data_IF_660750329623
#
_entry.id   IF_660750329623
#
_cell.length_a   1.000
_cell.length_b   1.000
_cell.length_c   1.000
_cell.angle_alpha   90.00
_cell.angle_beta   90.00
_cell.angle_gamma   90.00
#
_symmetry.space_group_name_H-M   'P 1'
#
loop_
_entity.id
_entity.type
_entity.pdbx_description
1 polymer ?
#
# COMPACT_ATOMS: atom_id res chain seq x y z
N UNK A 1 53.50 7.45 -1.74
CA UNK A 1 52.62 8.14 -2.98
C UNK A 1 51.64 6.88 -2.98
N UNK A 2 50.44 7.16 -2.83
CA UNK A 2 49.35 6.09 -3.45
C UNK A 2 48.52 7.36 -3.48
N UNK A 3 47.29 7.26 -4.59
CA UNK A 3 46.52 8.04 -4.81
C UNK A 3 45.15 7.11 -4.96
N UNK A 4 44.24 7.19 -3.88
CA UNK A 4 42.78 7.28 -4.03
C UNK A 4 42.10 7.70 -5.46
N UNK A 5 41.85 7.12 -6.27
CA UNK A 5 41.09 7.40 -7.75
C UNK A 5 39.97 6.39 -6.86
N UNK A 6 39.05 7.86 -7.19
CA UNK A 6 37.49 7.86 -6.88
C UNK A 6 37.28 7.63 -7.89
N UNK A 7 36.42 6.42 -8.10
CA UNK A 7 35.31 6.22 -9.06
C UNK A 7 34.39 7.08 -10.01
N UNK A 8 34.83 8.20 -11.02
CA UNK A 8 34.14 9.44 -11.13
C UNK A 8 32.81 8.58 -12.03
N UNK A 9 32.95 7.34 -12.55
CA UNK A 9 31.31 6.41 -13.14
C UNK A 9 30.54 6.05 -12.27
N UNK A 10 30.43 5.70 -11.10
CA UNK A 10 29.63 5.81 -10.17
C UNK A 10 29.24 6.48 -9.45
N UNK A 11 29.71 7.74 -9.32
CA UNK A 11 28.82 9.16 -8.90
C UNK A 11 27.70 9.93 -10.37
N UNK A 12 28.25 9.73 -11.69
CA UNK A 12 27.59 10.00 -13.00
C UNK A 12 26.20 8.95 -12.71
N UNK A 13 26.72 7.90 -12.84
CA UNK A 13 25.35 6.66 -12.82
C UNK A 13 24.19 7.11 -11.86
N UNK A 14 25.21 7.41 -10.30
CA UNK A 14 23.86 7.65 -9.17
C UNK A 14 23.56 9.03 -9.42
N UNK A 15 23.77 10.15 -9.68
CA UNK A 15 23.06 11.28 -10.16
C UNK A 15 22.22 11.65 -11.00
N UNK A 16 22.50 10.45 -12.23
CA UNK A 16 21.53 10.10 -13.42
C UNK A 16 20.53 9.65 -12.79
N UNK A 17 20.36 8.43 -12.30
CA UNK A 17 19.48 7.68 -11.59
C UNK A 17 18.37 8.58 -10.61
N UNK A 18 19.04 9.40 -9.55
CA UNK A 18 18.16 10.25 -8.80
C UNK A 18 17.95 11.25 -9.78
N UNK A 19 18.21 11.94 -10.70
CA UNK A 19 17.62 12.80 -12.07
C UNK A 19 16.32 12.16 -12.64
N UNK A 20 16.63 11.13 -13.06
CA UNK A 20 15.48 9.97 -13.53
C UNK A 20 14.21 9.48 -12.81
N UNK A 21 14.64 9.55 -11.40
CA UNK A 21 13.86 9.24 -10.31
C UNK A 21 13.02 10.89 -9.97
N UNK A 22 13.56 11.37 -10.08
CA UNK A 22 12.95 13.08 -9.78
C UNK A 22 12.03 13.14 -11.02
N UNK A 23 12.55 13.09 -11.97
CA UNK A 23 11.53 13.21 -13.95
C UNK A 23 10.49 12.44 -13.57
N UNK A 24 10.35 11.06 -13.07
CA UNK A 24 9.79 10.41 -13.37
C UNK A 24 8.39 10.73 -12.09
N UNK A 25 8.85 10.69 -10.75
CA UNK A 25 7.69 11.51 -9.38
C UNK A 25 7.43 12.60 -10.07
N UNK A 26 7.83 13.93 -10.87
CA UNK A 26 7.40 14.73 -11.32
C UNK A 26 6.33 14.31 -12.09
N UNK A 27 6.47 14.14 -13.04
CA UNK A 27 5.71 13.44 -14.81
C UNK A 27 4.44 13.11 -13.63
N UNK A 28 4.68 12.16 -13.05
CA UNK A 28 3.52 10.83 -12.07
C UNK A 28 2.34 12.28 -11.52
N UNK A 29 3.16 12.83 -10.39
CA UNK A 29 1.93 14.19 -10.24
C UNK A 29 1.44 14.67 -10.79
N UNK A 30 2.00 15.12 -12.05
CA UNK A 30 1.42 15.84 -13.38
C UNK A 30 0.13 14.98 -14.02
N UNK A 31 0.13 13.96 -14.05
CA UNK A 31 -0.51 13.12 -14.54
C UNK A 31 -1.95 12.76 -14.26
N UNK A 32 -1.05 12.25 -12.76
CA UNK A 32 -2.39 11.29 -11.88
C UNK A 32 -2.34 12.59 -10.40
N UNK A 33 -3.07 13.34 -10.41
CA UNK A 33 -2.80 14.34 -9.57
C UNK A 33 -3.50 13.64 -7.86
N UNK A 34 -4.47 12.90 -8.10
CA UNK A 34 -5.30 11.68 -7.28
C UNK A 34 -4.61 10.55 -7.32
N UNK A 35 -4.12 10.14 -6.09
CA UNK A 35 -3.97 8.98 -6.06
C UNK A 35 -4.67 7.94 -4.93
N UNK A 36 -4.83 6.75 -5.57
CA UNK A 36 -5.97 5.67 -4.89
C UNK A 36 -5.09 4.78 -4.57
N UNK A 37 -5.99 4.14 -3.47
CA UNK A 37 -5.38 3.07 -3.20
C UNK A 37 -5.17 1.50 -4.32
N UNK A 38 -4.17 0.94 -4.86
CA UNK A 38 -4.30 -0.05 -5.90
C UNK A 38 -4.77 -1.25 -4.99
N UNK A 39 -5.62 -2.30 -5.81
CA UNK A 39 -5.42 -3.73 -5.71
C UNK A 39 -3.81 -4.03 -5.27
N UNK A 40 -3.50 -5.36 -4.52
CA UNK A 40 -2.38 -5.94 -4.42
C UNK A 40 -1.82 -6.10 -6.06
N UNK A 41 -0.41 -5.74 -6.02
CA UNK A 41 0.41 -6.53 -7.21
C UNK A 41 0.45 -5.12 -8.25
N UNK A 42 -0.02 -4.42 -7.86
CA UNK A 42 -0.82 -3.43 -9.06
C UNK A 42 0.93 -2.36 -8.99
N UNK A 43 1.10 -2.55 -10.61
CA UNK A 43 2.50 -1.38 -11.21
C UNK A 43 2.79 -0.06 -10.53
N UNK A 44 3.54 0.74 -10.88
CA UNK A 44 3.53 2.12 -10.79
C UNK A 44 2.02 2.65 -10.95
N UNK A 45 1.77 3.95 -10.60
CA UNK A 45 0.84 4.45 -11.48
C UNK A 45 0.76 4.53 -12.94
N UNK A 46 1.75 5.13 -13.23
CA UNK A 46 1.90 5.11 -15.10
C UNK A 46 1.61 3.91 -15.86
N UNK A 47 2.39 2.82 -14.94
CA UNK A 47 2.54 1.41 -15.71
C UNK A 47 1.20 1.23 -15.67
N UNK A 48 0.59 0.93 -14.51
CA UNK A 48 -0.74 0.39 -14.40
C UNK A 48 -1.93 0.69 -15.32
N UNK A 49 -1.44 2.43 -15.18
CA UNK A 49 -2.76 3.31 -15.98
C UNK A 49 -2.73 2.98 -17.69
N UNK A 50 -1.55 2.51 -17.85
CA UNK A 50 -1.26 2.28 -19.53
C UNK A 50 -1.97 0.55 -19.82
N UNK A 51 -1.82 -0.59 -18.31
CA UNK A 51 -1.83 -1.35 -18.63
C UNK A 51 -3.25 -2.46 -18.27
N UNK A 52 -4.11 -1.22 -17.37
CA UNK A 52 -5.22 -1.67 -17.04
C UNK A 52 -6.23 -1.26 -18.50
N UNK A 53 -6.63 -2.00 -18.92
CA UNK A 53 -8.06 -2.45 -19.49
C UNK A 53 -9.08 -1.83 -19.39
N UNK A 54 -9.73 -1.61 -17.69
CA UNK A 54 -10.88 -1.67 -17.35
C UNK A 54 -11.90 -2.86 -17.21
N UNK A 55 -11.19 -3.63 -17.47
CA UNK A 55 -12.08 -5.14 -18.05
C UNK A 55 -13.08 -5.67 -16.47
N UNK A 56 -12.10 -5.48 -15.26
CA UNK A 56 -13.15 -5.72 -13.78
C UNK A 56 -12.82 -6.92 -13.28
N UNK A 57 -12.11 -7.99 -13.92
CA UNK A 57 -12.07 -9.31 -13.60
C UNK A 57 -11.35 -9.35 -12.55
N UNK A 58 -10.84 -8.76 -12.04
CA UNK A 58 -10.03 -8.24 -10.71
C UNK A 58 -11.16 -8.12 -9.33
N UNK A 59 -12.11 -7.29 -9.89
CA UNK A 59 -13.22 -7.04 -9.13
C UNK A 59 -14.39 -8.46 -8.91
N UNK A 60 -14.53 -8.87 -9.84
CA UNK A 60 -15.01 -10.04 -9.91
C UNK A 60 -14.94 -11.15 -9.18
N UNK A 61 -13.46 -11.09 -8.91
CA UNK A 61 -12.68 -12.69 -8.31
C UNK A 61 -12.69 -12.09 -6.67
N UNK A 62 -12.29 -10.85 -6.53
CA UNK A 62 -12.52 -10.13 -5.36
C UNK A 62 -13.33 -11.00 -4.34
N UNK A 63 -12.75 -11.65 -3.19
CA UNK A 63 -14.00 -12.50 -2.23
C UNK A 63 -14.63 -11.79 -1.22
N UNK A 64 -14.40 -10.10 -0.55
CA UNK A 64 -14.52 -9.68 0.27
C UNK A 64 -14.87 -8.44 -0.36
N UNK A 65 -14.88 -8.57 -2.00
CA UNK A 65 -15.40 -7.23 -2.42
C UNK A 65 -15.26 -5.64 -2.25
N UNK A 66 -13.75 -5.95 -1.86
CA UNK A 66 -13.03 -4.44 -1.88
C UNK A 66 -12.81 -3.62 -2.69
N UNK A 67 -12.53 -4.24 -4.09
CA UNK A 67 -11.92 -3.26 -5.06
C UNK A 67 -13.07 -2.84 -5.87
N UNK A 68 -13.71 -1.77 -6.00
CA UNK A 68 -14.83 -0.74 -6.89
C UNK A 68 -13.61 0.00 -7.76
N UNK A 69 -14.99 0.06 -8.82
CA UNK A 69 -14.50 1.18 -10.43
C UNK A 69 -13.98 2.62 -9.75
N UNK A 70 -13.04 3.13 -9.93
CA UNK A 70 -12.44 4.78 -9.37
C UNK A 70 -13.86 5.14 -10.53
N UNK A 71 -13.90 6.57 -9.86
CA UNK A 71 -15.22 7.29 -9.98
C UNK A 71 -15.08 7.75 -11.27
N UNK A 72 -16.37 8.71 -12.26
CA UNK A 72 -15.77 9.59 -13.03
C UNK A 72 -14.94 10.59 -13.21
N UNK A 73 -14.56 11.09 -11.58
CA UNK A 73 -14.22 12.60 -11.58
C UNK A 73 -12.40 11.69 -11.06
N UNK A 74 -12.14 10.92 -11.43
CA UNK A 74 -10.64 10.11 -11.28
C UNK A 74 -9.70 10.71 -12.25
N UNK A 75 -10.51 11.04 -13.38
CA UNK A 75 -9.19 11.50 -14.56
C UNK A 75 -9.10 10.34 -15.47
N UNK A 76 -7.89 10.24 -15.76
CA UNK A 76 -7.15 9.03 -16.30
C UNK A 76 -7.18 7.46 -15.19
N UNK A 77 -7.56 7.88 -14.21
CA UNK A 77 -7.91 6.57 -13.37
C UNK A 77 -9.49 5.93 -13.19
N UNK A 78 -10.40 7.23 -13.97
CA UNK A 78 -11.20 6.77 -14.09
C UNK A 78 -11.98 5.03 -14.82
N UNK A 79 -12.82 4.17 -13.86
CA UNK A 79 -13.20 2.95 -14.58
C UNK A 79 -11.69 2.23 -13.86
N UNK A 80 -11.14 2.30 -13.62
CA UNK A 80 -9.75 1.11 -12.88
C UNK A 80 -9.69 1.08 -11.59
N UNK A 81 -9.60 -0.42 -11.54
CA UNK A 81 -9.87 -0.89 -10.10
C UNK A 81 -9.19 0.16 -8.78
N UNK A 82 -9.89 0.49 -7.55
CA UNK A 82 -9.02 1.23 -6.27
C UNK A 82 -10.28 0.19 -5.51
N UNK A 83 -8.85 0.25 -4.18
CA UNK A 83 -9.52 -0.49 -2.98
C UNK A 83 -10.02 1.23 -1.99
N UNK A 84 -11.49 1.39 -1.15
CA UNK A 84 -11.47 2.68 -0.12
C UNK A 84 -11.38 1.57 1.29
N UNK A 85 -9.96 1.43 1.79
CA UNK A 85 -9.69 0.92 3.08
C UNK A 85 -10.84 0.97 4.30
N UNK A 86 -11.52 2.48 4.17
CA UNK A 86 -12.21 2.84 4.80
C UNK A 86 -13.61 2.20 4.80
N UNK A 87 -14.17 1.74 3.69
CA UNK A 87 -15.17 0.97 3.24
C UNK A 87 -15.54 -0.34 3.49
N UNK A 88 -14.05 -1.09 2.71
CA UNK A 88 -13.79 -2.00 2.94
C UNK A 88 -12.47 -2.70 2.62
N UNK A 89 -11.65 -3.09 3.42
CA UNK A 89 -10.05 -3.45 3.64
C UNK A 89 -9.66 -4.30 2.71
N UNK A 90 -8.95 -4.56 2.14
CA UNK A 90 -8.37 -5.99 1.34
C UNK A 90 -7.68 -6.65 2.37
N UNK A 91 -8.49 -8.17 2.39
CA UNK A 91 -8.36 -8.98 3.40
C UNK A 91 -6.97 -9.84 3.30
N UNK A 92 -5.92 -9.45 2.83
CA UNK A 92 -4.56 -10.28 2.05
C UNK A 92 -4.87 -11.68 2.27
N UNK A 93 -5.80 -12.13 0.98
CA UNK A 93 -6.13 -13.43 0.05
C UNK A 93 -4.29 -13.95 0.02
N UNK A 94 -4.33 -15.43 0.43
CA UNK A 94 -2.99 -15.77 0.55
C UNK A 94 -2.57 -16.22 -1.15
N UNK A 95 -3.43 -17.13 -1.76
CA UNK A 95 -3.67 -16.26 -3.29
C UNK A 95 -3.73 -15.64 -4.30
N UNK A 96 -3.86 -14.06 -3.94
CA UNK A 96 -4.59 -13.03 -4.63
C UNK A 96 -4.83 -12.78 -5.82
N UNK A 97 -6.10 -13.91 -5.47
CA UNK A 97 -7.07 -14.11 -6.31
C UNK A 97 -7.10 -12.86 -7.71
N UNK A 98 -6.99 -11.42 -7.31
CA UNK A 98 -7.21 -10.16 -8.10
C UNK A 98 -6.35 -9.96 -8.83
N UNK A 99 -4.97 -10.45 -8.58
CA UNK A 99 -3.74 -10.01 -9.18
C UNK A 99 -3.67 -10.95 -10.43
N UNK A 100 -3.78 -12.47 -10.04
CA UNK A 100 -3.81 -13.40 -10.36
C UNK A 100 -5.00 -13.41 -11.94
N UNK A 101 -5.88 -12.96 -11.63
CA UNK A 101 -6.92 -12.79 -12.54
C UNK A 101 -6.72 -11.70 -13.54
N UNK A 102 -5.29 -10.79 -13.56
CA UNK A 102 -5.23 -9.68 -14.45
C UNK A 102 -4.51 -10.13 -15.40
N UNK A 103 -4.66 -10.03 -16.61
CA UNK A 103 -4.38 -11.11 -17.58
C UNK A 103 -3.61 -9.76 -18.62
N UNK A 104 -3.48 -8.42 -18.40
CA UNK A 104 -3.15 -7.53 -19.48
C UNK A 104 -1.31 -6.77 -18.22
N UNK A 105 -1.10 -7.60 -16.83
CA UNK A 105 -0.17 -7.37 -16.18
C UNK A 105 -0.34 -5.78 -16.08
N UNK A 106 -1.18 -5.74 -15.69
CA UNK A 106 -1.69 -4.13 -14.94
C UNK A 106 -1.78 -4.64 -12.71
N UNK A 107 -2.00 -5.59 -12.23
CA UNK A 107 -1.70 -6.55 -11.51
C UNK A 107 -0.86 -7.87 -11.69
N UNK A 108 0.14 -7.87 -11.08
CA UNK A 108 1.02 -8.74 -11.00
C UNK A 108 1.18 -9.37 -9.84
N UNK A 109 1.25 -11.04 -9.18
CA UNK A 109 1.23 -10.97 -8.03
C UNK A 109 2.99 -11.00 -7.96
N UNK A 110 3.31 -10.52 -6.68
CA UNK A 110 5.38 -10.09 -6.95
C UNK A 110 5.55 -11.94 -6.75
N UNK A 111 7.19 -11.81 -6.86
CA UNK A 111 7.66 -13.18 -6.43
C UNK A 111 7.55 -13.77 -5.25
N UNK A 112 7.80 -12.67 -4.45
CA UNK A 112 7.93 -12.88 -2.95
C UNK A 112 6.55 -12.93 -2.40
N UNK A 113 5.66 -12.94 -2.86
CA UNK A 113 4.46 -12.97 -2.49
C UNK A 113 4.15 -11.82 -1.75
N UNK A 114 3.33 -11.14 -0.60
CA UNK A 114 2.67 -10.88 0.29
C UNK A 114 3.92 -9.88 1.03
N UNK A 115 5.05 -10.40 1.00
CA UNK A 115 6.14 -9.92 1.86
C UNK A 115 6.62 -8.00 0.86
N UNK A 116 6.31 -8.55 -0.08
CA UNK A 116 6.82 -7.35 -1.61
C UNK A 116 5.63 -6.67 -2.12
N UNK A 117 4.33 -6.83 -0.86
CA UNK A 117 3.61 -5.88 -1.04
C UNK A 117 3.22 -4.74 -0.30
N UNK A 118 3.11 -3.32 -0.97
CA UNK A 118 3.15 -2.46 -0.02
C UNK A 118 1.90 -1.53 -0.91
N UNK A 119 0.74 -1.23 -0.48
CA UNK A 119 -0.55 -0.54 -0.68
C UNK A 119 -0.84 0.18 -0.41
N UNK A 120 0.11 0.90 0.88
CA UNK A 120 -0.26 2.05 1.91
C UNK A 120 0.70 2.16 3.03
N UNK A 121 0.95 3.41 3.50
CA UNK A 121 1.63 3.37 5.27
C UNK A 121 0.55 3.77 6.02
N UNK A 122 0.54 2.76 7.32
CA UNK A 122 0.24 2.63 8.85
C UNK A 122 0.81 3.79 9.06
N UNK A 123 -0.11 4.49 10.24
CA UNK A 123 0.33 5.22 11.10
C UNK A 123 -0.72 5.41 12.32
N UNK A 124 0.13 5.08 13.59
CA UNK A 124 -0.67 5.31 15.25
C UNK A 124 -0.73 6.54 15.81
N UNK A 125 -1.62 6.80 15.91
CA UNK A 125 -1.85 8.48 16.75
C UNK A 125 -2.16 8.04 18.59
N UNK A 126 -1.30 8.36 18.87
CA UNK A 126 -1.00 7.89 20.23
C UNK A 126 -1.89 8.53 21.39
N UNK A 127 -1.98 9.75 20.73
CA UNK A 127 -3.40 10.28 21.40
C UNK A 127 -4.70 9.91 21.84
N UNK A 128 -5.45 9.19 20.31
CA UNK A 128 -6.50 8.43 20.58
C UNK A 128 -6.83 7.26 21.16
N UNK A 129 -5.51 6.14 20.83
CA UNK A 129 -5.44 4.88 21.18
C UNK A 129 -5.67 4.68 22.53
N UNK A 130 -6.80 4.23 22.85
CA UNK A 130 -6.90 3.94 24.34
C UNK A 130 -6.29 3.15 25.28
N UNK A 131 -4.54 2.38 24.50
CA UNK A 131 -3.83 1.24 25.41
C UNK A 131 -3.06 2.42 25.93
N UNK A 132 -2.73 3.73 25.21
CA UNK A 132 -1.75 4.69 25.78
C UNK A 132 -2.79 5.52 27.01
N UNK A 133 -3.96 5.44 27.50
CA UNK A 133 -4.76 5.75 28.12
C UNK A 133 -4.98 5.04 29.71
N UNK A 134 -4.36 3.68 29.25
CA UNK A 134 -4.64 2.26 30.26
C UNK A 134 -5.77 1.28 29.99
N UNK A 135 -6.58 1.64 29.00
CA UNK A 135 -7.00 0.65 29.17
C UNK A 135 -6.76 -0.61 27.45
N UNK A 136 -6.86 -1.55 28.24
CA UNK A 136 -6.52 -3.01 27.47
C UNK A 136 -7.26 -2.75 26.18
N UNK A 137 -6.45 -3.19 25.10
CA UNK A 137 -6.88 -3.30 23.84
C UNK A 137 -5.87 -3.37 22.90
N UNK A 138 -6.36 -4.58 21.87
CA UNK A 138 -5.83 -5.75 21.00
C UNK A 138 -5.98 -6.18 19.54
N UNK A 139 -7.34 -5.31 19.15
CA UNK A 139 -8.15 -5.56 18.47
C UNK A 139 -7.94 -5.39 16.92
N UNK A 140 -6.99 -4.50 16.79
CA UNK A 140 -5.95 -4.31 15.57
C UNK A 140 -4.97 -5.04 15.46
N UNK A 141 -4.31 -5.35 16.53
CA UNK A 141 -2.85 -6.36 16.28
C UNK A 141 -4.14 -8.18 15.96
N UNK A 142 -4.56 -8.30 16.60
CA UNK A 142 -5.44 -9.74 16.47
C UNK A 142 -5.91 -10.16 14.96
N UNK A 143 -6.87 -8.86 14.58
CA UNK A 143 -7.54 -8.55 13.21
C UNK A 143 -5.94 -8.57 12.04
N UNK A 144 -5.50 -8.32 12.71
CA UNK A 144 -4.13 -7.56 11.30
C UNK A 144 -4.24 -9.16 10.68
N UNK A 145 -3.74 -9.49 9.50
CA UNK A 145 -4.23 -10.75 8.46
C UNK A 145 -2.41 -11.32 8.48
N UNK A 146 -1.82 -10.22 8.25
CA UNK A 146 -0.13 -10.73 8.17
C UNK A 146 0.30 -10.57 9.58
N UNK A 147 -0.31 -10.51 10.77
CA UNK A 147 -0.20 -10.57 12.07
C UNK A 147 0.95 -10.06 13.05
N UNK A 148 1.93 -10.57 13.17
CA UNK A 148 2.71 -9.90 13.99
C UNK A 148 3.85 -9.74 13.47
N UNK A 149 3.88 -10.00 12.45
CA UNK A 149 5.02 -9.42 11.10
C UNK A 149 4.82 -8.07 10.87
N UNK A 150 3.32 -7.70 11.04
CA UNK A 150 3.06 -5.97 10.40
C UNK A 150 2.59 -5.37 11.81
N UNK A 151 1.96 -5.97 12.95
CA UNK A 151 1.44 -5.60 13.80
C UNK A 151 1.35 -5.93 14.99
N UNK A 152 2.10 -5.64 16.33
CA UNK A 152 2.02 -6.46 17.53
C UNK A 152 1.61 -5.81 18.49
N UNK A 153 1.84 -6.30 19.82
CA UNK A 153 1.70 -5.21 20.82
C UNK A 153 3.20 -5.37 21.71
N UNK A 154 3.13 -4.74 22.26
CA UNK A 154 4.85 -4.48 23.14
C UNK A 154 3.99 -5.06 24.91
N UNK A 155 5.40 -4.91 25.28
CA UNK A 155 5.44 -5.73 26.67
C UNK A 155 3.76 -4.63 27.50
N UNK A 156 3.63 -3.31 27.46
CA UNK A 156 2.28 -2.57 28.00
C UNK A 156 1.23 -3.26 27.35
N UNK A 157 0.99 -4.28 26.39
CA UNK A 157 -0.34 -3.82 25.49
C UNK A 157 -0.66 -2.94 24.57
N UNK A 158 0.53 -1.76 24.06
CA UNK A 158 0.39 -1.06 23.43
C UNK A 158 0.18 -1.33 21.69
N UNK A 159 -0.12 -1.13 20.56
CA UNK A 159 0.37 -1.42 19.38
C UNK A 159 1.62 -1.10 18.83
N UNK A 160 2.28 -1.58 18.18
CA UNK A 160 3.70 -1.50 17.81
C UNK A 160 3.36 -1.52 15.86
N UNK A 161 3.64 -0.79 15.38
CA UNK A 161 3.60 -1.24 13.98
C UNK A 161 4.88 -1.32 13.52
N UNK A 162 5.05 -2.57 12.59
CA UNK A 162 6.71 -2.58 12.25
C UNK A 162 6.39 -2.62 10.41
N UNK A 163 6.63 -1.63 9.70
CA UNK A 163 6.72 -1.42 8.36
C UNK A 163 7.12 -2.27 7.37
N UNK A 164 8.29 -2.82 8.03
CA UNK A 164 8.69 -4.15 6.70
C UNK A 164 7.50 -4.80 6.44
N UNK A 165 6.62 -5.46 7.50
CA UNK A 165 5.82 -6.35 7.23
C UNK A 165 4.40 -5.79 7.06
N UNK A 166 4.26 -4.39 7.39
CA UNK A 166 2.92 -3.76 7.00
C UNK A 166 2.81 -3.60 5.55
N UNK A 167 1.73 -4.82 5.03
CA UNK A 167 1.03 -4.44 3.67
C UNK A 167 0.33 -3.73 2.94
N UNK A 168 0.00 -2.35 4.31
CA UNK A 168 -1.06 -1.01 3.73
C UNK A 168 -2.38 -1.75 3.34
N UNK A 169 -2.64 -2.83 3.94
CA UNK A 169 -4.24 -3.47 3.31
C UNK A 169 -5.37 -2.38 4.46
N UNK A 170 -5.48 -2.26 5.68
CA UNK A 170 -6.40 -1.26 6.46
C UNK A 170 -7.25 -1.63 6.98
N UNK A 171 -7.21 -3.12 7.53
CA UNK A 171 -8.05 -4.24 8.02
C UNK A 171 -7.88 -3.91 9.35
N UNK A 172 -6.77 -3.22 10.16
CA UNK A 172 -6.53 -2.68 11.21
C UNK A 172 -6.95 -1.16 11.91
N UNK A 173 -7.76 -0.41 10.45
CA UNK A 173 -8.11 0.85 10.45
C UNK A 173 -9.56 0.82 10.61
N UNK A 174 -10.31 -0.36 9.59
CA UNK A 174 -11.50 -0.30 9.95
C UNK A 174 -11.69 -1.14 11.79
N UNK A 175 -10.93 -2.26 12.12
CA UNK A 175 -10.98 -2.88 13.54
C UNK A 175 -10.83 -2.10 14.61
N UNK A 176 -10.26 -0.72 14.65
CA UNK A 176 -10.23 -0.09 15.96
C UNK A 176 -11.14 0.39 16.55
N UNK A 177 -11.73 0.66 17.51
CA UNK A 177 -12.74 0.82 18.33
C UNK A 177 -12.92 2.11 18.20
N UNK A 178 -11.92 3.12 17.99
CA UNK A 178 -11.94 4.40 18.26
C UNK A 178 -12.97 5.30 17.14
N UNK A 179 -13.47 6.54 17.65
CA UNK A 179 -13.73 7.35 16.19
C UNK A 179 -13.55 8.84 16.57
N UNK A 180 -12.86 9.51 15.69
CA UNK A 180 -11.81 8.12 14.30
C UNK A 180 -10.84 7.22 14.81
N UNK A 181 -11.06 6.71 13.60
CA UNK A 181 -9.83 5.50 14.01
C UNK A 181 -8.49 6.01 14.51
N UNK A 182 -7.97 5.29 15.60
CA UNK A 182 -6.38 5.69 16.12
C UNK A 182 -5.33 5.09 15.19
N UNK A 183 -5.81 4.55 14.34
CA UNK A 183 -4.42 3.75 12.94
C UNK A 183 -5.17 4.58 11.76
N UNK A 184 -4.55 5.73 10.86
CA UNK A 184 -4.77 5.99 9.71
C UNK A 184 -3.38 5.39 8.45
N UNK A 185 -4.29 5.21 7.51
CA UNK A 185 -3.41 4.74 6.32
C UNK A 185 -3.67 5.75 5.77
N UNK A 186 -2.28 5.92 4.58
CA UNK A 186 -1.77 7.10 3.77
C UNK A 186 -1.48 6.31 2.63
N UNK A 187 -1.38 6.88 1.34
CA UNK A 187 -0.60 6.36 0.26
C UNK A 187 0.98 6.63 0.44
N UNK A 188 1.76 5.55 -0.08
CA UNK A 188 2.73 5.29 -0.61
C UNK A 188 3.21 7.07 -1.15
N UNK A 189 4.30 7.82 -0.82
CA UNK A 189 4.47 9.03 -1.47
C UNK A 189 5.00 8.88 -2.74
#
# INVERSE_FOLDING_TARGET
MDTRAHDRRGFFRDAFGRLLHEVTVRTERRVAPRRYFRPPGAADEISFLASCTRCGDCIAVCPVQAIIKAPPAAGLAAGTPIIDPGIQACVVCAEMPCARACETGALVPPPGGWDEVHMGVLELDPERCITFQGVACGVCARACPVGEKALALDAGGRPVIRPEGCVGCGVCVTACVTSPSSLRLSLVP
#
